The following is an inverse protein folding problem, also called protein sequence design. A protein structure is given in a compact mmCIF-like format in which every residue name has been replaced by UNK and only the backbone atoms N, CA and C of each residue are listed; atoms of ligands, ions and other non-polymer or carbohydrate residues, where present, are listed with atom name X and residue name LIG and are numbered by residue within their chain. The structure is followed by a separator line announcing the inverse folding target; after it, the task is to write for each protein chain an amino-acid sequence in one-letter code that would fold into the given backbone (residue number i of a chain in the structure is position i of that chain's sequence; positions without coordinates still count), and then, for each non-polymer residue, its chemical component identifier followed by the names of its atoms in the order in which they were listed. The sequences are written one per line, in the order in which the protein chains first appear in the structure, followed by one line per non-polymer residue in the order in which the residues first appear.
data_IF_025069014496
#
_entry.id   IF_025069014496
#
_cell.length_a   1.000
_cell.length_b   1.000
_cell.length_c   1.000
_cell.angle_alpha   90.00
_cell.angle_beta   90.00
_cell.angle_gamma   90.00
#
_symmetry.space_group_name_H-M   'P 1'
#
loop_
_entity.id
_entity.type
_entity.pdbx_description
1 polymer ?
#
# COMPACT_ATOMS: atom_id res chain seq x y z
N UNK A 1 26.76 -10.05 -34.37
CA UNK A 1 25.49 -10.66 -33.19
C UNK A 1 26.01 -10.76 -31.87
N UNK A 2 25.92 -9.77 -30.73
CA UNK A 2 26.78 -10.03 -29.74
C UNK A 2 25.52 -10.56 -28.51
N UNK A 3 25.05 -11.60 -28.32
CA UNK A 3 24.41 -12.33 -27.14
C UNK A 3 24.59 -11.38 -25.84
N UNK A 4 24.04 -10.46 -25.20
CA UNK A 4 24.29 -9.94 -24.09
C UNK A 4 23.20 -10.27 -23.10
N UNK A 5 23.46 -11.77 -22.68
CA UNK A 5 22.58 -12.58 -21.79
C UNK A 5 23.07 -12.06 -20.34
N UNK A 6 22.62 -11.07 -19.32
CA UNK A 6 22.86 -10.96 -18.38
C UNK A 6 23.37 -9.35 -17.14
N UNK A 7 23.13 -8.67 -18.30
CA UNK A 7 22.97 -6.79 -18.01
C UNK A 7 21.16 -6.82 -17.90
N UNK A 8 21.04 -6.54 -16.38
CA UNK A 8 19.58 -6.57 -15.84
C UNK A 8 19.25 -4.96 -16.60
N UNK A 9 18.13 -5.01 -17.43
CA UNK A 9 17.58 -3.79 -18.08
C UNK A 9 17.57 -2.43 -16.93
N UNK A 10 18.33 -1.46 -17.12
CA UNK A 10 18.75 -0.16 -15.96
C UNK A 10 17.53 0.35 -16.26
N UNK A 11 16.63 0.09 -17.45
CA UNK A 11 15.13 0.93 -17.00
C UNK A 11 13.89 0.73 -15.81
N UNK A 12 14.52 -0.68 -15.45
CA UNK A 12 13.57 -1.13 -14.32
C UNK A 12 13.74 -0.45 -13.05
N UNK A 13 14.47 -0.18 -13.04
CA UNK A 13 15.40 0.92 -11.74
C UNK A 13 14.58 2.34 -11.53
N UNK A 14 14.17 2.63 -13.08
CA UNK A 14 13.66 4.18 -13.20
C UNK A 14 12.23 4.22 -13.49
N UNK A 15 11.83 3.00 -13.77
CA UNK A 15 10.24 3.07 -14.55
C UNK A 15 9.13 2.02 -13.61
N UNK A 16 8.64 2.53 -13.12
CA UNK A 16 6.82 1.76 -12.47
C UNK A 16 6.62 0.77 -14.15
N UNK A 17 6.58 -0.77 -13.96
CA UNK A 17 5.90 -0.94 -14.67
C UNK A 17 4.31 -0.84 -14.53
N UNK A 18 3.54 -0.28 -15.01
CA UNK A 18 2.50 0.00 -15.07
C UNK A 18 1.06 -1.33 -15.34
N UNK A 19 1.37 -2.21 -16.08
CA UNK A 19 0.66 -3.14 -15.91
C UNK A 19 0.34 -4.28 -15.10
N UNK A 20 1.56 -4.21 -14.02
CA UNK A 20 1.51 -4.55 -12.54
C UNK A 20 0.64 -3.67 -11.99
N UNK A 21 0.19 -2.38 -12.03
CA UNK A 21 -0.41 -1.57 -11.19
C UNK A 21 -2.01 -1.71 -11.23
N UNK A 22 -2.25 -1.61 -12.87
CA UNK A 22 -3.68 -1.92 -13.35
C UNK A 22 -4.23 -3.11 -13.58
N UNK A 23 -4.23 -3.78 -12.10
CA UNK A 23 -4.86 -5.09 -11.80
C UNK A 23 -6.78 -5.01 -11.65
N UNK A 24 -7.49 -5.09 -12.39
CA UNK A 24 -9.14 -5.18 -11.89
C UNK A 24 -9.29 -6.32 -10.69
N UNK A 25 -8.45 -7.21 -9.79
CA UNK A 25 -9.10 -7.97 -9.24
C UNK A 25 -8.32 -7.26 -8.17
N UNK A 26 -7.27 -6.74 -7.96
CA UNK A 26 -6.75 -5.64 -6.63
C UNK A 26 -7.91 -4.66 -6.61
N UNK A 27 -8.18 -3.80 -7.34
CA UNK A 27 -8.96 -2.61 -7.10
C UNK A 27 -10.42 -3.32 -6.74
N UNK A 28 -10.93 -4.62 -7.24
CA UNK A 28 -12.31 -5.39 -6.51
C UNK A 28 -12.32 -5.48 -5.04
N UNK A 29 -10.71 -6.03 -5.03
CA UNK A 29 -10.47 -6.58 -3.35
C UNK A 29 -10.14 -5.17 -2.47
N UNK A 30 -9.70 -4.43 -3.15
CA UNK A 30 -9.55 -2.81 -2.11
C UNK A 30 -10.90 -2.47 -2.13
N UNK A 31 -12.24 -2.13 -3.06
CA UNK A 31 -13.39 -1.65 -2.68
C UNK A 31 -14.32 -2.46 -1.62
N UNK A 32 -13.88 -3.90 -1.98
CA UNK A 32 -14.90 -4.74 -1.01
C UNK A 32 -14.56 -4.59 0.34
N UNK A 33 -13.17 -4.69 0.49
CA UNK A 33 -12.48 -5.05 1.72
C UNK A 33 -12.87 -3.77 2.66
N UNK A 34 -12.81 -3.00 2.00
CA UNK A 34 -12.36 -1.19 2.89
C UNK A 34 -11.47 -1.11 3.76
N UNK A 35 -10.43 -1.29 3.40
CA UNK A 35 -9.07 -1.13 3.56
C UNK A 35 -8.54 -0.07 4.32
N UNK A 36 -7.87 -0.13 5.37
CA UNK A 36 -7.22 1.22 6.45
C UNK A 36 -6.00 0.61 6.69
N UNK A 37 -5.29 1.83 7.34
CA UNK A 37 -4.24 1.73 7.85
C UNK A 37 -4.06 1.59 9.48
N UNK A 38 -3.35 0.91 9.85
CA UNK A 38 -3.40 0.59 11.29
C UNK A 38 -1.57 1.11 11.85
N UNK A 39 -2.06 1.73 12.85
CA UNK A 39 -0.52 1.48 13.39
C UNK A 39 0.03 -0.22 13.66
N UNK A 40 1.41 -0.01 13.60
CA UNK A 40 2.12 -1.28 13.71
C UNK A 40 3.35 -1.44 14.67
N UNK A 41 3.62 -1.98 15.36
CA UNK A 41 4.95 -2.00 16.03
C UNK A 41 6.33 -2.39 15.43
N UNK A 42 6.00 -3.56 14.14
CA UNK A 42 6.74 -4.29 13.69
C UNK A 42 7.22 -3.15 12.42
N UNK A 43 6.23 -2.90 11.80
CA UNK A 43 6.09 -1.98 10.08
C UNK A 43 5.91 -0.71 10.14
N UNK A 44 5.80 0.17 11.07
CA UNK A 44 5.12 1.77 11.44
C UNK A 44 3.37 1.52 11.62
N UNK A 45 3.07 1.01 10.22
CA UNK A 45 1.77 1.03 9.96
C UNK A 45 1.07 -0.80 9.04
N UNK A 46 0.11 -1.00 9.09
CA UNK A 46 -0.38 -2.42 8.46
C UNK A 46 -1.35 -1.79 7.74
N UNK A 47 -2.04 -2.84 6.68
CA UNK A 47 -3.35 -2.63 6.09
C UNK A 47 -4.55 -3.41 6.84
N UNK A 48 -5.40 -3.05 7.89
CA UNK A 48 -6.36 -3.94 7.86
C UNK A 48 -7.93 -3.72 7.09
N UNK A 49 -8.81 -4.34 7.87
CA UNK A 49 -10.20 -3.93 7.26
C UNK A 49 -11.09 -3.57 8.42
N UNK A 50 -11.91 -2.73 8.01
CA UNK A 50 -13.01 -2.36 8.84
C UNK A 50 -13.86 -3.45 9.24
N UNK A 51 -14.42 -3.67 10.46
CA UNK A 51 -15.40 -5.09 10.23
C UNK A 51 -16.63 -4.14 11.43
N UNK A 52 -16.56 -3.32 12.22
CA UNK A 52 -17.19 -3.10 13.09
C UNK A 52 -16.82 -2.09 13.62
N UNK A 53 -17.70 -0.57 13.80
CA UNK A 53 -17.33 0.49 14.79
C UNK A 53 -18.16 0.68 15.94
N UNK A 54 -17.21 0.90 16.83
CA UNK A 54 -18.35 0.43 19.02
C UNK A 54 -17.55 1.94 19.15
N UNK A 55 -18.40 2.58 19.48
CA UNK A 55 -18.51 4.48 19.62
C UNK A 55 -17.11 4.88 19.12
N UNK A 56 -16.16 5.33 20.19
CA UNK A 56 -14.47 6.13 19.55
C UNK A 56 -13.59 4.53 19.39
N UNK A 57 -14.03 3.42 19.27
CA UNK A 57 -13.07 2.23 18.74
C UNK A 57 -13.52 1.65 17.53
N UNK A 58 -13.13 0.73 16.62
CA UNK A 58 -13.08 -0.23 15.69
C UNK A 58 -12.43 -1.14 15.71
N UNK A 59 -13.43 -2.33 15.49
CA UNK A 59 -13.16 -3.51 15.30
C UNK A 59 -12.48 -4.01 13.86
N UNK A 60 -11.26 -4.03 13.81
CA UNK A 60 -10.72 -4.06 12.18
C UNK A 60 -9.65 -5.92 12.03
N UNK A 61 -9.98 -6.22 11.55
CA UNK A 61 -8.87 -6.91 10.74
C UNK A 61 -7.94 -7.15 10.04
N UNK A 62 -6.82 -7.47 10.13
CA UNK A 62 -5.56 -7.35 9.91
C UNK A 62 -5.66 -8.01 8.12
N UNK A 63 -4.97 -7.37 7.63
CA UNK A 63 -5.06 -8.62 5.94
C UNK A 63 -3.86 -9.17 5.71
N UNK A 64 -2.62 -9.26 6.81
CA UNK A 64 -1.78 -10.28 6.70
C UNK A 64 -2.53 -11.62 7.20
N UNK A 65 -2.79 -11.42 8.25
CA UNK A 65 -2.84 -12.57 8.88
C UNK A 65 -4.26 -12.67 9.56
N UNK A 66 -5.13 -11.92 8.85
CA UNK A 66 -6.59 -12.67 9.90
C UNK A 66 -7.03 -12.24 11.06
N UNK A 67 -6.26 -11.53 11.97
CA UNK A 67 -6.29 -11.41 13.31
C UNK A 67 -6.93 -10.27 13.34
N UNK A 68 -8.14 -10.77 14.43
CA UNK A 68 -8.87 -8.85 14.74
C UNK A 68 -8.12 -7.72 16.14
N UNK A 69 -8.31 -6.83 15.49
CA UNK A 69 -7.90 -6.09 16.96
C UNK A 69 -8.82 -4.92 17.18
N UNK A 70 -8.63 -4.26 18.14
CA UNK A 70 -9.37 -3.32 18.57
C UNK A 70 -8.94 -2.12 18.67
N UNK A 71 -9.11 -0.58 17.82
CA UNK A 71 -8.21 0.51 17.21
C UNK A 71 -9.04 1.43 17.98
N UNK A 72 -8.90 2.90 18.73
CA UNK A 72 -9.09 4.45 18.57
C UNK A 72 -9.23 4.27 16.81
N UNK A 73 -10.61 5.16 16.68
CA UNK A 73 -10.93 5.91 15.37
C UNK A 73 -9.77 6.63 14.69
N UNK A 74 -9.49 7.12 15.30
CA UNK A 74 -8.20 8.46 15.75
C UNK A 74 -6.88 8.08 14.90
N UNK A 75 -6.61 7.04 15.29
CA UNK A 75 -5.55 5.91 14.96
C UNK A 75 -5.92 5.17 13.06
N UNK A 76 -7.01 5.08 12.96
CA UNK A 76 -6.93 4.70 11.87
C UNK A 76 -7.11 5.57 10.41
N UNK A 77 -6.10 5.30 9.43
CA UNK A 77 -6.18 6.25 8.35
C UNK A 77 -6.32 5.67 7.28
N UNK A 78 -6.93 6.42 6.04
CA UNK A 78 -7.49 5.98 5.00
C UNK A 78 -6.22 5.04 4.21
N UNK A 79 -6.85 4.59 3.86
CA UNK A 79 -6.00 3.89 1.98
C UNK A 79 -5.85 4.39 0.94
N UNK A 80 -5.21 4.15 0.13
CA UNK A 80 -5.07 5.01 -1.23
C UNK A 80 -5.70 3.78 -2.21
N UNK A 81 -6.56 3.98 -3.54
CA UNK A 81 -6.76 2.89 -4.01
C UNK A 81 -5.23 2.48 -4.55
N UNK A 82 -5.55 0.78 -5.39
CA UNK A 82 -4.55 0.29 -5.48
C UNK A 82 -3.44 1.11 -7.15
N UNK A 83 -4.25 2.12 -7.78
CA UNK A 83 -3.68 2.22 -8.87
C UNK A 83 -2.78 3.71 -8.63
N UNK A 84 -2.74 4.13 -7.17
CA UNK A 84 -1.87 4.84 -6.30
C UNK A 84 -0.50 4.32 -5.74
N UNK A 85 -0.06 3.08 -6.20
CA UNK A 85 1.12 2.19 -5.72
C UNK A 85 2.10 2.64 -6.69
N UNK A 86 3.57 2.92 -5.83
CA UNK A 86 4.92 3.45 -6.41
C UNK A 86 4.30 4.44 -7.21
N UNK A 87 3.76 5.51 -6.53
CA UNK A 87 3.57 7.67 -7.38
C UNK A 87 4.45 7.89 -7.29
N UNK A 88 5.27 8.49 -8.56
CA UNK A 88 6.65 9.30 -8.13
C UNK A 88 6.49 10.27 -7.85
N UNK A 89 4.96 10.87 -7.70
CA UNK A 89 4.66 12.73 -6.64
C UNK A 89 4.28 11.67 -6.00
N UNK A 90 4.62 11.80 -4.69
CA UNK A 90 3.03 11.66 -3.24
C UNK A 90 2.50 12.49 -2.60
N UNK A 91 2.36 13.76 -3.58
CA UNK A 91 1.22 14.86 -3.61
C UNK A 91 0.24 14.63 -4.22
N UNK A 92 0.01 13.78 -5.26
CA UNK A 92 -0.67 13.01 -5.88
C UNK A 92 -1.64 12.62 -5.18
N UNK A 93 -0.94 11.60 -4.08
CA UNK A 93 -2.38 10.57 -3.21
C UNK A 93 -3.72 11.37 -2.80
N UNK A 94 -4.95 10.32 -2.88
CA UNK A 94 -5.67 11.10 -2.85
C UNK A 94 -5.83 11.61 -0.91
N UNK A 95 -5.28 10.31 -0.06
CA UNK A 95 -5.16 10.61 0.88
C UNK A 95 -3.45 11.00 1.60
N UNK A 96 -3.36 11.70 1.43
CA UNK A 96 -1.72 12.23 2.31
C UNK A 96 -1.64 12.27 3.44
N UNK A 97 -1.27 10.97 4.39
CA UNK A 97 -1.06 10.56 5.74
C UNK A 97 0.21 9.94 5.80
N UNK A 98 0.52 9.62 6.76
CA UNK A 98 1.67 9.32 7.27
C UNK A 98 2.46 7.53 6.52
N UNK A 99 1.14 6.89 7.07
CA UNK A 99 0.99 5.48 6.58
C UNK A 99 1.15 5.43 5.28
N UNK A 100 0.53 6.11 3.77
CA UNK A 100 0.56 6.11 2.67
C UNK A 100 1.59 6.93 1.95
N UNK A 101 2.12 7.83 2.67
CA UNK A 101 4.09 8.07 2.39
C UNK A 101 4.71 6.99 2.33
N UNK A 102 5.03 6.44 3.65
CA UNK A 102 5.88 5.79 4.11
C UNK A 102 5.40 3.96 3.69
N UNK A 103 4.06 3.92 3.25
CA UNK A 103 4.01 2.83 2.01
C UNK A 103 4.27 2.76 0.96
N UNK A 104 4.05 4.17 0.38
CA UNK A 104 4.71 3.93 -0.96
C UNK A 104 6.34 4.01 -1.08
N UNK A 105 6.98 5.00 -0.12
CA UNK A 105 8.58 5.01 -0.30
C UNK A 105 9.13 3.10 0.19
N UNK A 106 8.35 2.71 0.79
CA UNK A 106 8.41 1.40 0.80
C UNK A 106 8.31 0.45 -0.23
N UNK A 107 7.51 0.83 -1.10
CA UNK A 107 6.93 -0.27 -2.01
C UNK A 107 8.29 0.01 -3.17
N UNK A 108 8.13 1.27 -3.44
CA UNK A 108 9.10 1.94 -4.42
C UNK A 108 10.64 0.97 -4.25
N UNK A 109 10.91 1.57 -3.20
CA UNK A 109 12.48 0.85 -2.37
C UNK A 109 12.86 -0.48 -3.07
N UNK A 110 11.71 -1.34 -2.46
CA UNK A 110 11.96 -2.63 -2.20
C UNK A 110 11.55 -3.09 -4.28
N UNK A 111 11.25 -1.90 -4.81
CA UNK A 111 11.46 -2.51 -6.43
C UNK A 111 12.61 -1.40 -7.06
N UNK A 112 13.53 -1.05 -5.99
CA UNK A 112 14.82 -0.48 -6.96
C UNK A 112 14.46 0.65 -7.31
N UNK A 113 13.03 1.36 -7.00
CA UNK A 113 12.87 3.05 -7.32
C UNK A 113 13.56 3.87 -6.02
N UNK A 114 14.76 4.43 -6.36
CA UNK A 114 15.22 4.93 -4.92
C UNK A 114 14.63 6.66 -5.53
N UNK A 115 14.06 6.88 -6.18
CA UNK A 115 13.67 8.61 -6.35
C UNK A 115 12.35 8.73 -6.60
#
# INVERSE_FOLDING_TARGET
MAQRTGLEDPERYLFVDRAVIYNPATQADWTAKKLVWIPSERHGFEAASIKEERGDEVMVELAENGKKAMVSKDDVQKMNPPKFSKVEDMAELTCLNEASVLHNLKDRYYSGLIY
#
